data_IF_569394202879
#
_entry.id   IF_569394202879
#
_cell.length_a   1.000
_cell.length_b   1.000
_cell.length_c   1.000
_cell.angle_alpha   90.00
_cell.angle_beta   90.00
_cell.angle_gamma   90.00
#
_symmetry.space_group_name_H-M   'P 1'
#
loop_
_entity.id
_entity.type
_entity.pdbx_description
1 polymer ?
#
# COMPACT_ATOMS: atom_id res chain seq x y z
N UNK A 1 11.89 23.50 -17.68
CA UNK A 1 11.23 23.22 -16.43
C UNK A 1 11.10 22.19 -15.38
N UNK A 2 11.60 21.91 -14.75
CA UNK A 2 12.18 20.61 -14.25
C UNK A 2 10.64 20.28 -13.51
N UNK A 3 9.59 19.49 -13.97
CA UNK A 3 8.55 19.29 -12.99
C UNK A 3 8.95 18.06 -12.38
N UNK A 4 10.32 17.29 -12.14
CA UNK A 4 10.74 16.55 -11.05
C UNK A 4 11.16 17.25 -9.73
N UNK A 5 10.19 17.45 -9.07
CA UNK A 5 10.51 17.75 -7.35
C UNK A 5 10.82 16.36 -7.01
N UNK A 6 12.49 16.55 -6.56
CA UNK A 6 13.09 15.49 -5.80
C UNK A 6 12.13 14.82 -4.81
N UNK A 7 11.73 13.73 -4.70
CA UNK A 7 11.04 13.32 -3.74
C UNK A 7 11.57 13.39 -2.34
N UNK A 8 11.48 14.27 -1.39
CA UNK A 8 12.79 14.32 -0.20
C UNK A 8 12.38 13.00 0.76
N UNK A 9 13.83 12.86 1.08
CA UNK A 9 13.83 11.64 2.19
C UNK A 9 13.00 11.84 3.55
N UNK A 10 11.69 11.18 3.38
CA UNK A 10 11.01 11.30 4.40
C UNK A 10 11.18 9.95 5.58
N UNK A 11 11.49 10.44 6.88
CA UNK A 11 11.94 9.77 7.82
C UNK A 11 10.75 9.41 8.49
N UNK A 12 10.36 7.66 7.94
CA UNK A 12 9.02 7.22 8.51
C UNK A 12 9.20 7.29 9.92
N UNK A 13 10.46 7.30 10.52
CA UNK A 13 10.95 6.99 12.49
C UNK A 13 10.67 7.97 13.02
N UNK A 14 10.02 9.45 12.45
CA UNK A 14 9.44 10.61 12.61
C UNK A 14 7.98 10.84 12.73
N UNK A 15 7.65 9.71 11.75
CA UNK A 15 5.94 9.84 11.52
C UNK A 15 5.35 9.31 12.83
N UNK A 16 4.00 9.75 13.35
CA UNK A 16 2.96 9.35 13.71
C UNK A 16 2.03 8.64 12.96
N UNK A 17 1.28 7.90 13.02
CA UNK A 17 0.30 7.15 12.01
C UNK A 17 -0.44 6.36 13.15
N UNK A 18 -2.15 6.66 13.03
CA UNK A 18 -2.91 5.83 13.44
C UNK A 18 -4.05 4.94 12.25
N UNK A 19 -3.54 5.51 11.34
CA UNK A 19 -4.58 4.42 10.32
C UNK A 19 -3.66 4.43 8.95
N UNK A 20 -3.43 2.99 8.82
CA UNK A 20 -2.51 2.54 7.87
C UNK A 20 -2.76 1.91 6.83
N UNK A 21 -2.89 1.74 5.53
CA UNK A 21 -2.97 1.05 4.37
C UNK A 21 -1.60 0.64 4.06
N UNK A 22 -2.52 -0.88 3.25
CA UNK A 22 -1.51 -1.94 2.48
C UNK A 22 -2.35 -1.71 1.21
N UNK A 23 -1.71 -1.72 0.03
CA UNK A 23 -2.51 -1.56 -1.45
C UNK A 23 -1.56 -2.55 -2.10
N UNK A 24 -2.34 -4.25 -1.77
CA UNK A 24 -1.28 -5.08 -2.67
C UNK A 24 -2.85 -5.99 -3.12
N UNK A 25 -3.12 -5.92 -4.17
CA UNK A 25 -4.30 -6.45 -4.50
C UNK A 25 -3.90 -8.32 -4.90
N UNK A 26 -2.39 -8.54 -5.48
CA UNK A 26 -2.03 -9.77 -6.14
C UNK A 26 -0.31 -9.79 -6.40
N UNK A 27 0.09 -10.78 -6.74
CA UNK A 27 -0.68 -12.20 -6.70
C UNK A 27 -0.24 -13.31 -5.56
N UNK A 28 -0.75 -14.53 -5.40
CA UNK A 28 -1.15 -15.00 -4.34
C UNK A 28 0.54 -15.42 -3.79
N UNK A 29 1.49 -15.31 -4.31
CA UNK A 29 3.02 -15.65 -3.76
C UNK A 29 3.49 -13.89 -3.54
N UNK A 30 2.99 -13.02 -4.19
CA UNK A 30 3.75 -11.89 -3.63
C UNK A 30 3.00 -11.39 -2.50
N UNK A 31 1.76 -11.55 -1.81
CA UNK A 31 1.02 -11.30 -1.00
C UNK A 31 1.44 -12.46 0.07
N UNK A 32 1.98 -13.35 0.55
CA UNK A 32 2.39 -13.86 1.29
C UNK A 32 3.92 -13.67 1.28
N UNK A 33 4.63 -12.94 0.31
CA UNK A 33 5.78 -12.36 0.59
C UNK A 33 5.73 -10.72 1.44
N UNK A 34 4.48 -10.63 1.42
CA UNK A 34 4.12 -8.91 1.75
C UNK A 34 4.40 -9.52 3.05
N UNK A 35 3.43 -10.79 3.94
CA UNK A 35 3.41 -10.77 5.22
C UNK A 35 4.22 -10.45 6.53
N UNK A 36 5.12 -10.37 6.27
CA UNK A 36 6.33 -10.19 7.27
C UNK A 36 6.37 -8.37 7.38
N UNK A 37 5.48 -8.04 6.45
CA UNK A 37 5.98 -6.49 6.85
C UNK A 37 4.62 -6.30 8.06
N UNK A 38 3.59 -6.94 7.89
CA UNK A 38 2.71 -6.80 9.02
C UNK A 38 2.80 -6.17 10.70
N UNK A 39 4.02 -7.39 11.17
CA UNK A 39 4.70 -7.58 12.05
C UNK A 39 5.50 -6.07 12.39
N UNK A 40 6.11 -5.90 11.25
CA UNK A 40 7.04 -4.42 11.01
C UNK A 40 6.32 -3.30 11.25
N UNK A 41 5.49 -3.51 10.74
CA UNK A 41 4.58 -1.93 10.70
C UNK A 41 3.42 -2.13 12.26
N UNK A 42 3.34 -3.12 12.80
CA UNK A 42 2.61 -3.41 14.18
C UNK A 42 3.46 -2.82 14.88
N UNK A 43 5.12 -3.69 15.08
CA UNK A 43 6.10 -3.04 15.98
C UNK A 43 6.19 -1.42 15.98
N UNK A 44 6.35 -0.46 14.69
CA UNK A 44 6.61 0.39 14.62
C UNK A 44 5.55 1.70 14.83
N UNK A 45 4.13 0.96 14.70
CA UNK A 45 3.21 1.55 14.57
C UNK A 45 2.08 0.78 15.42
N UNK A 46 2.10 0.69 17.30
CA UNK A 46 1.49 0.00 18.00
C UNK A 46 -0.12 -0.02 17.90
N UNK A 47 -0.37 1.23 18.37
CA UNK A 47 -1.24 1.71 17.85
C UNK A 47 -2.42 2.14 16.92
N UNK A 48 -1.87 1.39 15.97
CA UNK A 48 -2.22 1.81 14.59
C UNK A 48 -3.14 0.66 14.08
N UNK A 49 -4.49 1.16 13.44
CA UNK A 49 -5.64 0.33 12.99
C UNK A 49 -4.76 0.29 11.43
N UNK A 50 -4.32 -1.07 11.11
CA UNK A 50 -3.58 -1.59 9.77
C UNK A 50 -5.02 -2.36 9.19
N UNK A 51 -4.64 -1.73 7.81
CA UNK A 51 -6.11 -1.92 6.43
C UNK A 51 -4.98 -2.90 5.49
N UNK A 52 -5.58 -3.70 4.98
CA UNK A 52 -5.47 -4.25 3.88
C UNK A 52 -6.04 -4.35 2.41
N UNK A 53 -6.19 -3.57 1.36
CA UNK A 53 -6.46 -3.88 0.11
C UNK A 53 -6.12 -4.92 -0.59
N UNK A 54 -7.03 -6.13 -0.73
CA UNK A 54 -6.49 -7.38 -1.59
C UNK A 54 -7.57 -7.63 -2.30
N UNK A 55 -7.57 -8.38 -3.64
CA UNK A 55 -8.41 -9.24 -4.26
C UNK A 55 -9.30 -9.92 -3.35
N UNK A 56 -10.43 -9.85 -3.37
CA UNK A 56 -11.41 -10.53 -2.83
C UNK A 56 -11.06 -12.14 -2.41
N UNK A 57 -10.68 -12.75 -3.95
CA UNK A 57 -10.48 -14.34 -4.02
C UNK A 57 -9.23 -14.64 -2.92
N UNK A 58 -8.44 -13.58 -2.41
CA UNK A 58 -7.17 -13.91 -1.53
C UNK A 58 -7.16 -13.25 -0.44
N UNK A 59 -8.68 -12.97 -0.06
CA UNK A 59 -8.82 -12.34 1.48
C UNK A 59 -8.51 -13.44 2.24
N UNK A 60 -8.82 -14.66 1.93
CA UNK A 60 -8.53 -16.06 2.90
C UNK A 60 -7.12 -15.82 3.42
N UNK A 61 -6.28 -16.06 2.32
CA UNK A 61 -4.72 -15.61 2.95
C UNK A 61 -4.45 -15.40 4.11
N UNK A 62 -5.23 -13.60 4.39
CA UNK A 62 -4.53 -12.71 5.56
C UNK A 62 -5.92 -12.70 6.70
N UNK A 63 -6.88 -13.06 6.68
CA UNK A 63 -8.15 -13.39 7.25
C UNK A 63 -7.58 -13.67 8.63
N UNK A 64 -8.17 -12.84 9.95
CA UNK A 64 -7.48 -13.85 11.02
C UNK A 64 -6.35 -13.31 11.55
N UNK A 65 -5.14 -12.14 10.47
CA UNK A 65 -3.65 -12.29 11.45
C UNK A 65 -3.93 -11.47 11.98
N UNK A 66 -2.92 -11.95 13.45
CA UNK A 66 -3.27 -10.77 14.57
C UNK A 66 -2.32 -9.41 14.26
N UNK A 67 -1.86 -9.16 13.37
CA UNK A 67 -1.13 -7.70 13.21
C UNK A 67 -2.11 -6.91 12.03
N UNK A 68 -2.76 -7.62 11.89
CA UNK A 68 -4.35 -6.65 10.59
C UNK A 68 -5.01 -6.77 11.11
N UNK A 69 -6.08 -5.51 11.57
CA UNK A 69 -7.25 -4.95 11.80
C UNK A 69 -8.62 -4.92 10.68
N UNK A 70 -8.15 -4.79 9.75
CA UNK A 70 -9.31 -4.82 8.63
C UNK A 70 -8.42 -5.14 7.10
N UNK A 71 -9.37 -6.02 6.47
CA UNK A 71 -9.36 -6.11 4.92
C UNK A 71 -10.44 -5.45 4.22
N UNK A 72 -9.99 -5.12 2.99
CA UNK A 72 -10.74 -4.31 2.26
C UNK A 72 -10.32 -4.88 1.01
N UNK A 73 -11.62 -5.64 0.54
CA UNK A 73 -11.82 -6.29 -0.82
C UNK A 73 -12.01 -5.55 -1.88
N UNK A 74 -11.17 -6.19 -2.85
CA UNK A 74 -11.64 -5.52 -4.31
C UNK A 74 -11.89 -6.68 -5.13
N UNK A 75 -12.77 -6.31 -5.93
CA UNK A 75 -13.52 -7.40 -6.56
C UNK A 75 -12.67 -6.78 -8.39
N UNK A 76 -12.32 -7.68 -8.85
CA UNK A 76 -11.44 -8.01 -10.07
C UNK A 76 -12.31 -7.25 -11.06
N UNK A 77 -13.76 -7.80 -11.63
CA UNK A 77 -14.14 -7.32 -12.96
C UNK A 77 -15.57 -6.35 -12.02
N UNK A 78 -15.07 -5.40 -11.08
CA UNK A 78 -16.16 -4.58 -10.54
C UNK A 78 -16.69 -3.47 -11.52
N UNK A 79 -17.84 -3.20 -11.99
CA UNK A 79 -18.58 -1.99 -12.63
C UNK A 79 -18.30 -0.74 -12.08
N UNK A 80 -18.42 0.11 -13.03
CA UNK A 80 -18.11 1.59 -12.53
C UNK A 80 -18.57 1.99 -11.02
N UNK A 81 -19.60 1.54 -10.93
CA UNK A 81 -19.83 1.81 -9.29
C UNK A 81 -19.25 1.11 -8.42
N UNK A 82 -19.14 -0.33 -8.18
CA UNK A 82 -18.43 -0.93 -8.04
C UNK A 82 -17.01 -0.33 -7.24
N UNK A 83 -16.52 0.02 -8.29
CA UNK A 83 -15.04 1.01 -8.43
C UNK A 83 -15.46 2.08 -7.66
N UNK A 84 -16.56 2.76 -7.83
CA UNK A 84 -16.43 4.62 -7.38
C UNK A 84 -16.60 4.16 -5.75
N UNK A 85 -17.62 2.83 -5.33
CA UNK A 85 -17.68 2.52 -4.00
C UNK A 85 -16.54 2.41 -3.38
N UNK A 86 -15.34 1.63 -3.81
CA UNK A 86 -13.87 1.38 -3.33
C UNK A 86 -13.61 2.56 -3.40
N UNK A 87 -13.11 3.36 -4.11
CA UNK A 87 -12.43 4.44 -4.04
C UNK A 87 -13.12 5.42 -3.04
N UNK A 88 -14.27 5.46 -3.24
CA UNK A 88 -15.33 6.24 -1.88
C UNK A 88 -14.98 5.79 -0.61
N UNK A 89 -14.86 4.71 -0.27
CA UNK A 89 -14.20 3.47 1.26
C UNK A 89 -12.65 4.30 1.62
N UNK A 90 -12.14 4.03 0.42
CA UNK A 90 -10.47 4.52 0.87
C UNK A 90 -10.76 5.62 1.35
N UNK A 91 -11.53 6.75 0.71
CA UNK A 91 -11.04 8.00 0.83
C UNK A 91 -11.85 8.15 2.12
N UNK A 92 -13.16 7.86 2.52
CA UNK A 92 -13.85 7.78 3.84
C UNK A 92 -12.82 7.40 5.63
N UNK A 93 -12.15 6.13 4.76
CA UNK A 93 -10.93 5.67 6.09
C UNK A 93 -10.12 6.29 6.61
N UNK A 94 -9.83 7.95 5.94
CA UNK A 94 -8.57 8.95 6.12
C UNK A 94 -7.58 8.04 6.71
N UNK A 95 -6.66 7.44 6.10
CA UNK A 95 -5.52 7.06 6.33
C UNK A 95 -4.09 8.11 6.39
N UNK A 96 -3.48 8.10 7.22
CA UNK A 96 -2.35 8.98 7.27
C UNK A 96 -1.33 8.17 6.73
N UNK A 97 -0.98 7.08 6.59
CA UNK A 97 0.07 6.46 5.46
C UNK A 97 -0.39 5.20 4.52
N UNK A 98 -0.55 5.37 3.58
CA UNK A 98 -0.60 4.25 2.27
C UNK A 98 0.65 3.92 1.98
N UNK A 99 0.68 2.81 1.73
CA UNK A 99 1.94 2.06 1.10
C UNK A 99 1.32 1.14 -0.33
N UNK A 100 1.60 1.59 -1.45
CA UNK A 100 1.39 1.11 -2.63
C UNK A 100 2.49 0.15 -3.59
N UNK A 101 2.34 -1.27 -2.99
CA UNK A 101 3.65 -2.39 -2.82
C UNK A 101 2.96 -3.04 -4.36
N UNK A 102 1.85 -2.31 -5.31
CA UNK A 102 1.59 -3.40 -6.51
C UNK A 102 2.01 -2.24 -7.90
N UNK A 103 1.99 -1.07 -7.34
CA UNK A 103 3.09 -0.50 -8.74
C UNK A 103 1.78 -0.63 -9.66
N UNK A 104 0.82 -0.49 -9.91
CA UNK A 104 0.08 -0.53 -11.46
C UNK A 104 -0.42 0.98 -11.19
N UNK A 105 -0.79 1.18 -12.24
CA UNK A 105 -2.03 2.15 -13.04
C UNK A 105 -3.52 2.21 -11.60
N UNK A 106 -4.07 0.83 -12.17
CA UNK A 106 -5.62 0.79 -11.19
C UNK A 106 -4.90 0.89 -9.66
N UNK A 107 -3.93 1.18 -9.11
CA UNK A 107 -3.12 1.01 -7.61
C UNK A 107 -2.93 2.61 -7.30
N UNK A 108 -2.61 3.08 -8.24
CA UNK A 108 -2.17 4.43 -8.48
C UNK A 108 -3.38 5.33 -7.82
N UNK A 109 -4.18 5.10 -8.52
CA UNK A 109 -6.00 5.50 -8.73
C UNK A 109 -6.40 5.03 -6.90
N UNK A 110 -6.12 4.19 -6.84
CA UNK A 110 -6.35 3.78 -5.46
C UNK A 110 -5.55 4.61 -4.30
N UNK A 111 -4.54 4.58 -4.29
CA UNK A 111 -3.61 5.23 -3.28
C UNK A 111 -4.25 6.77 -3.44
N UNK A 112 -4.22 7.47 -5.01
CA UNK A 112 -4.49 8.67 -5.13
C UNK A 112 -6.08 9.33 -4.56
N UNK A 113 -6.65 8.04 -4.44
CA UNK A 113 -7.93 8.35 -3.92
C UNK A 113 -8.23 8.46 -2.48
N UNK A 114 -7.15 7.85 -1.45
CA UNK A 114 -6.98 7.82 -0.40
C UNK A 114 -6.86 9.34 0.19
N UNK A 115 -6.36 10.23 -0.78
CA UNK A 115 -5.71 11.48 -0.07
C UNK A 115 -4.85 11.37 1.63
N UNK A 116 -3.94 10.35 1.41
CA UNK A 116 -3.49 10.51 2.55
C UNK A 116 -2.42 11.06 2.40
N UNK A 117 -2.02 12.05 3.54
CA UNK A 117 -0.79 13.10 3.58
C UNK A 117 0.29 12.12 3.36
N UNK A 118 0.81 10.70 3.33
CA UNK A 118 1.96 10.37 3.28
C UNK A 118 1.44 8.94 2.81
N UNK A 119 1.89 8.66 1.21
CA UNK A 119 2.12 7.80 0.31
C UNK A 119 3.12 7.30 -0.59
N UNK A 120 3.42 6.48 -0.13
CA UNK A 120 4.70 5.38 0.01
C UNK A 120 4.42 4.48 -1.44
N UNK A 121 4.99 4.57 -2.83
CA UNK A 121 5.01 3.42 -3.15
C UNK A 121 6.32 2.63 -3.71
N UNK A 122 7.04 2.25 -4.93
CA UNK A 122 7.84 1.17 -5.54
C UNK A 122 8.50 2.48 -6.57
N UNK A 123 9.82 2.10 -6.45
CA UNK A 123 10.55 2.74 -7.72
C UNK A 123 10.61 1.97 -9.01
N UNK A 124 9.63 0.50 -8.90
CA UNK A 124 9.67 -0.21 -10.11
C UNK A 124 8.37 -0.16 -10.14
N UNK A 125 7.56 0.83 -9.50
CA UNK A 125 6.03 1.11 -10.28
C UNK A 125 6.23 1.18 -11.59
N UNK A 126 5.33 0.71 -12.33
CA UNK A 126 4.66 0.55 -14.05
C UNK A 126 3.62 1.81 -13.75
N UNK A 127 3.58 2.24 -15.63
CA UNK A 127 2.30 3.26 -15.67
C UNK A 127 2.00 4.26 -15.01
N UNK A 128 3.37 4.73 -14.34
CA UNK A 128 3.22 6.08 -13.78
C UNK A 128 2.58 6.12 -12.65
N UNK A 129 2.57 4.82 -11.75
CA UNK A 129 2.12 4.22 -11.07
C UNK A 129 2.67 5.03 -9.34
N UNK A 130 3.68 5.65 -9.58
CA UNK A 130 4.65 6.34 -8.67
C UNK A 130 4.03 7.99 -8.42
N UNK A 131 2.98 8.26 -9.62
CA UNK A 131 2.70 9.90 -9.31
C UNK A 131 1.99 10.02 -7.84
N UNK A 132 1.13 9.59 -7.98
CA UNK A 132 0.35 9.80 -6.45
C UNK A 132 1.05 9.72 -5.38
N UNK A 133 2.46 9.10 -5.16
CA UNK A 133 3.46 9.20 -3.78
C UNK A 133 4.30 10.14 -3.60
N UNK A 134 4.52 10.11 -2.33
CA UNK A 134 5.01 11.03 -1.62
C UNK A 134 6.77 10.79 -1.97
N UNK A 135 7.11 9.49 -1.56
CA UNK A 135 8.30 8.47 -1.23
C UNK A 135 8.03 7.47 -2.05
N UNK A 136 9.50 7.13 -2.54
CA UNK A 136 8.96 5.51 -3.35
C UNK A 136 10.46 5.00 -2.96
N UNK A 137 10.39 3.76 -2.42
CA UNK A 137 11.07 2.54 -1.72
C UNK A 137 12.25 2.13 -2.94
N UNK A 138 13.36 2.24 -2.84
CA UNK A 138 14.00 1.77 -3.63
C UNK A 138 14.27 0.41 -4.57
N UNK A 139 14.78 0.76 -5.44
CA UNK A 139 14.87 -0.67 -6.12
C UNK A 139 15.78 -1.45 -5.70
N UNK A 140 16.19 -2.58 -5.15
CA UNK A 140 17.12 -3.16 -4.48
C UNK A 140 17.58 -3.76 -5.74
N UNK A 141 16.93 -4.32 -6.80
CA UNK A 141 17.45 -5.41 -7.98
C UNK A 141 16.23 -6.25 -8.40
N UNK A 142 16.61 -7.29 -9.06
CA UNK A 142 15.99 -8.31 -9.51
C UNK A 142 16.57 -9.60 -8.96
N UNK A 143 17.49 -9.60 -8.11
CA UNK A 143 17.95 -10.89 -7.19
C UNK A 143 17.78 -10.83 -5.73
N UNK A 144 16.87 -9.55 -5.23
CA UNK A 144 16.16 -9.85 -4.11
C UNK A 144 14.90 -9.93 -4.10
N UNK A 145 14.93 -11.43 -3.14
CA UNK A 145 13.33 -11.52 -2.51
C UNK A 145 12.67 -10.55 -2.26
N UNK A 146 11.08 -10.96 -3.17
CA UNK A 146 10.26 -9.60 -2.74
C UNK A 146 10.25 -9.15 -1.47
N UNK A 147 10.06 -9.90 -0.54
CA UNK A 147 9.85 -10.11 1.19
C UNK A 147 11.34 -8.87 1.98
N UNK A 148 12.55 -8.98 1.02
CA UNK A 148 13.75 -8.66 1.68
C UNK A 148 13.26 -6.77 0.91
N UNK A 149 12.57 -6.53 0.00
CA UNK A 149 12.47 -5.20 -0.38
C UNK A 149 11.57 -4.62 0.00
N UNK A 150 10.78 -4.74 1.12
CA UNK A 150 9.64 -4.44 2.21
C UNK A 150 10.69 -4.21 3.37
N UNK A 151 12.01 -5.14 3.85
CA UNK A 151 12.31 -4.37 5.10
C UNK A 151 13.27 -3.31 5.10
N UNK A 152 12.66 -2.00 4.31
CA UNK A 152 13.61 -1.28 4.05
C UNK A 152 12.43 -0.17 4.27
N UNK A 153 11.22 0.08 4.92
CA UNK A 153 10.28 0.29 5.24
C UNK A 153 10.07 0.82 6.82
#
# INVERSE_FOLDING_TARGET
MSLFRRKLPIDLRSIDARRICIIKPSAFGDVVQTLPLLPVLRERFPNATISWAINRGLADLIDGHPQLDQIIPIDRGASLNGWRQLLSQLRREKFDIVFDLQGLLRTAVMTAATRAPLRVGLETAREGSHLPCHMLLPDTGKQVPAHLRYWKV
#
